data_IF_386604473752
#
_entry.id   IF_386604473752
#
_cell.length_a   1.000
_cell.length_b   1.000
_cell.length_c   1.000
_cell.angle_alpha   90.00
_cell.angle_beta   90.00
_cell.angle_gamma   90.00
#
_symmetry.space_group_name_H-M   'P 1'
#
loop_
_entity.id
_entity.type
_entity.pdbx_description
1 polymer ?
#
# COMPACT_ATOMS: atom_id res chain seq x y z
N UNK A 1 19.72 -48.35 -57.30
CA UNK A 1 18.68 -48.21 -56.11
C UNK A 1 19.56 -48.49 -54.81
N UNK A 2 19.44 -47.34 -53.75
CA UNK A 2 19.92 -47.22 -52.60
C UNK A 2 21.22 -45.51 -52.72
N UNK A 3 20.89 -44.55 -53.00
CA UNK A 3 21.37 -43.68 -52.39
C UNK A 3 20.65 -42.33 -52.91
N UNK A 4 19.14 -42.58 -52.09
CA UNK A 4 18.51 -41.24 -51.86
C UNK A 4 17.50 -41.01 -50.24
N UNK A 5 18.29 -41.68 -49.23
CA UNK A 5 17.59 -41.59 -48.49
C UNK A 5 18.70 -41.70 -47.01
N UNK A 6 19.54 -40.72 -46.83
CA UNK A 6 20.07 -40.07 -45.96
C UNK A 6 20.44 -39.07 -46.11
N UNK A 7 19.33 -37.73 -46.41
CA UNK A 7 19.22 -36.78 -46.22
C UNK A 7 18.33 -36.02 -45.72
N UNK A 8 17.75 -36.35 -44.78
CA UNK A 8 16.14 -36.32 -44.10
C UNK A 8 16.29 -36.36 -42.49
N UNK A 9 17.71 -36.45 -41.49
CA UNK A 9 17.61 -36.66 -40.34
C UNK A 9 18.81 -35.85 -39.48
N UNK A 10 19.01 -34.88 -40.29
CA UNK A 10 19.82 -33.97 -39.61
C UNK A 10 19.48 -32.55 -39.33
N UNK A 11 17.60 -32.45 -40.18
CA UNK A 11 17.47 -30.94 -40.00
C UNK A 11 16.02 -30.80 -39.18
N UNK A 12 16.10 -31.65 -37.63
CA UNK A 12 15.14 -31.63 -36.78
C UNK A 12 15.77 -31.12 -35.45
N UNK A 13 17.07 -30.76 -35.41
CA UNK A 13 17.55 -30.63 -33.72
C UNK A 13 18.16 -29.30 -33.29
N UNK A 14 18.35 -28.09 -34.68
CA UNK A 14 18.41 -26.87 -34.33
C UNK A 14 17.42 -25.87 -34.04
N UNK A 15 15.97 -26.09 -33.54
CA UNK A 15 15.03 -25.08 -33.08
C UNK A 15 14.45 -25.34 -31.78
N UNK A 16 15.12 -25.99 -31.10
CA UNK A 16 14.76 -26.90 -29.58
C UNK A 16 15.87 -25.79 -28.96
N UNK A 17 16.74 -25.20 -29.27
CA UNK A 17 17.67 -24.27 -28.19
C UNK A 17 16.86 -23.11 -27.68
N UNK A 18 15.66 -22.59 -27.97
CA UNK A 18 15.11 -21.34 -28.31
C UNK A 18 13.43 -21.69 -27.36
N UNK A 19 12.82 -22.48 -26.89
CA UNK A 19 11.58 -22.50 -26.11
C UNK A 19 11.40 -23.35 -25.02
N UNK A 20 12.60 -23.84 -24.25
CA UNK A 20 12.45 -24.50 -23.03
C UNK A 20 12.75 -23.56 -21.52
N UNK A 21 11.65 -22.85 -21.69
CA UNK A 21 11.50 -22.01 -20.36
C UNK A 21 11.09 -23.54 -19.52
N UNK A 22 11.92 -24.31 -18.36
CA UNK A 22 11.45 -25.29 -17.92
C UNK A 22 11.35 -26.51 -18.95
N UNK A 23 12.53 -26.95 -19.35
CA UNK A 23 12.53 -28.56 -19.40
C UNK A 23 12.14 -29.22 -18.31
N UNK A 24 12.44 -28.91 -17.07
CA UNK A 24 12.22 -30.18 -16.12
C UNK A 24 10.08 -30.08 -15.52
N UNK A 25 10.06 -28.28 -15.66
CA UNK A 25 8.58 -28.38 -15.41
C UNK A 25 7.89 -29.29 -16.78
N UNK A 26 8.26 -29.30 -18.06
CA UNK A 26 7.71 -30.03 -18.88
C UNK A 26 7.72 -31.07 -18.51
N UNK A 27 8.61 -31.87 -18.32
CA UNK A 27 8.98 -33.62 -18.60
C UNK A 27 8.45 -33.85 -16.84
N UNK A 28 8.15 -32.89 -16.07
CA UNK A 28 7.59 -33.44 -14.77
C UNK A 28 6.34 -33.01 -14.42
N UNK A 29 5.22 -32.15 -15.43
CA UNK A 29 4.28 -31.34 -15.28
C UNK A 29 3.93 -31.04 -13.73
N UNK A 30 5.18 -30.12 -13.94
CA UNK A 30 5.31 -28.91 -12.15
C UNK A 30 5.65 -27.78 -12.18
N UNK A 31 4.65 -27.03 -11.99
CA UNK A 31 4.44 -25.41 -12.36
C UNK A 31 5.38 -25.13 -11.09
N UNK A 32 6.98 -24.74 -11.51
CA UNK A 32 7.77 -24.29 -10.46
C UNK A 32 7.82 -22.60 -11.12
N UNK A 33 7.37 -21.76 -10.07
CA UNK A 33 7.56 -19.98 -10.68
C UNK A 33 8.91 -19.82 -9.56
N UNK A 34 9.75 -19.24 -10.24
CA UNK A 34 10.93 -18.30 -9.86
C UNK A 34 10.10 -17.76 -8.82
N UNK A 35 10.77 -17.10 -7.78
CA UNK A 35 10.33 -16.21 -6.86
C UNK A 35 11.44 -16.15 -5.38
N UNK A 36 11.56 -14.90 -5.10
CA UNK A 36 12.43 -14.84 -3.77
C UNK A 36 11.71 -13.67 -2.97
N UNK A 37 11.57 -13.82 -1.64
CA UNK A 37 11.35 -13.36 -0.53
C UNK A 37 11.89 -12.97 0.98
N UNK A 38 11.54 -11.85 1.30
CA UNK A 38 11.78 -11.66 3.22
C UNK A 38 10.73 -11.86 3.82
N UNK A 39 11.31 -12.92 4.82
CA UNK A 39 10.41 -12.98 5.80
C UNK A 39 10.81 -12.36 6.89
N UNK A 40 10.52 -11.15 7.79
CA UNK A 40 10.90 -10.69 9.06
C UNK A 40 9.96 -10.82 10.43
N UNK A 41 10.33 -10.08 11.50
CA UNK A 41 10.14 -9.85 12.74
C UNK A 41 10.63 -8.76 13.26
N UNK A 42 9.88 -7.93 13.74
CA UNK A 42 10.21 -6.76 13.95
C UNK A 42 9.74 -7.21 15.41
N UNK A 43 10.67 -6.69 16.70
CA UNK A 43 10.48 -7.10 18.64
C UNK A 43 9.55 -6.28 19.07
N UNK A 44 9.83 -4.88 18.47
CA UNK A 44 9.94 -3.90 19.35
C UNK A 44 8.76 -3.31 18.59
N UNK A 45 8.52 -3.16 17.32
CA UNK A 45 6.82 -2.90 16.86
C UNK A 45 6.44 -4.06 16.76
N UNK A 46 6.10 -5.28 17.41
CA UNK A 46 5.69 -6.84 17.62
C UNK A 46 4.77 -6.75 16.20
N UNK A 47 5.85 -6.43 14.98
CA UNK A 47 5.23 -6.61 14.00
C UNK A 47 5.75 -7.95 12.89
N UNK A 48 4.97 -9.00 12.31
CA UNK A 48 5.67 -9.64 11.38
C UNK A 48 5.19 -9.03 10.29
N UNK A 49 6.53 -9.32 8.70
CA UNK A 49 6.34 -8.72 7.44
C UNK A 49 6.67 -9.98 6.44
N UNK A 50 5.98 -9.76 5.53
CA UNK A 50 6.71 -10.67 3.91
C UNK A 50 6.71 -9.29 2.62
N UNK A 51 7.95 -9.69 2.18
CA UNK A 51 8.18 -9.03 0.86
C UNK A 51 8.26 -10.09 0.18
N UNK A 52 7.87 -9.85 -0.87
CA UNK A 52 8.01 -11.22 -2.48
C UNK A 52 7.98 -10.73 -3.85
N UNK A 53 8.30 -11.84 -4.51
CA UNK A 53 8.63 -10.68 -5.92
C UNK A 53 8.67 -12.38 -7.00
N UNK A 54 7.94 -11.99 -8.19
CA UNK A 54 7.90 -13.45 -8.97
C UNK A 54 7.81 -12.75 -10.41
N UNK A 55 8.20 -13.61 -11.45
CA UNK A 55 7.70 -13.64 -12.70
C UNK A 55 6.81 -14.08 -13.15
N UNK A 56 5.35 -14.06 -12.03
CA UNK A 56 4.41 -14.89 -12.33
C UNK A 56 3.50 -13.51 -11.81
N UNK A 57 1.82 -14.22 -12.04
CA UNK A 57 0.81 -12.95 -11.52
C UNK A 57 0.47 -12.69 -10.06
N UNK A 58 0.32 -12.11 -9.30
CA UNK A 58 -0.33 -12.26 -8.35
C UNK A 58 0.21 -12.89 -6.46
N UNK A 59 1.73 -12.67 -6.89
CA UNK A 59 2.58 -13.74 -5.99
C UNK A 59 1.65 -13.55 -4.17
N UNK A 60 1.37 -11.87 -3.86
CA UNK A 60 1.09 -11.75 -2.60
C UNK A 60 -0.32 -12.92 -1.91
N UNK A 61 -1.00 -13.49 -3.09
CA UNK A 61 -2.16 -14.42 -2.70
C UNK A 61 -1.60 -15.01 -2.41
N UNK A 62 -0.65 -15.69 -3.02
CA UNK A 62 -0.25 -17.25 -2.48
C UNK A 62 1.23 -17.58 -1.83
N UNK A 63 1.77 -16.62 -1.26
CA UNK A 63 2.76 -16.83 -0.79
C UNK A 63 3.05 -16.35 0.71
N UNK A 64 1.95 -15.52 1.25
CA UNK A 64 2.06 -14.56 1.95
C UNK A 64 1.34 -15.13 3.36
N UNK A 65 1.76 -15.51 4.35
CA UNK A 65 0.96 -16.51 5.60
C UNK A 65 1.17 -15.43 6.69
N UNK A 66 0.92 -14.83 7.51
CA UNK A 66 0.90 -14.23 9.04
C UNK A 66 -0.04 -13.73 9.59
N UNK A 67 0.07 -14.67 11.01
CA UNK A 67 -1.09 -14.62 12.05
C UNK A 67 -0.06 -13.71 13.22
N UNK A 68 -0.51 -12.71 13.43
CA UNK A 68 0.25 -11.75 14.39
C UNK A 68 0.00 -12.29 15.84
N UNK A 69 1.14 -12.13 16.64
CA UNK A 69 1.40 -13.40 18.22
C UNK A 69 1.59 -14.37 17.88
N UNK A 70 1.48 -14.82 16.92
CA UNK A 70 1.76 -16.94 16.34
C UNK A 70 2.50 -16.81 15.94
N UNK A 71 3.01 -16.54 14.40
CA UNK A 71 3.86 -16.20 13.78
C UNK A 71 4.01 -15.89 12.07
N UNK A 72 5.30 -15.76 11.36
CA UNK A 72 4.82 -16.07 9.59
C UNK A 72 5.25 -17.14 9.42
N UNK A 73 4.60 -17.36 7.96
CA UNK A 73 5.25 -18.12 6.89
C UNK A 73 5.13 -17.63 5.54
N UNK A 74 6.10 -18.30 4.59
CA UNK A 74 6.27 -18.12 3.47
C UNK A 74 6.44 -19.45 2.47
N UNK A 75 5.96 -19.52 1.80
CA UNK A 75 5.73 -21.05 0.70
C UNK A 75 6.12 -20.55 -0.59
N UNK A 76 7.15 -20.82 -1.69
CA UNK A 76 7.16 -20.42 -2.56
C UNK A 76 7.76 -21.75 -3.65
N UNK A 77 8.30 -21.14 -4.85
CA UNK A 77 8.77 -22.59 -5.64
C UNK A 77 6.87 -23.06 -6.61
N UNK A 78 7.17 -24.09 -6.04
CA UNK A 78 5.56 -25.07 -6.02
C UNK A 78 4.92 -25.20 -5.21
N UNK A 79 3.92 -24.06 -4.68
CA UNK A 79 3.00 -23.52 -3.48
C UNK A 79 2.61 -24.46 -2.53
N UNK A 80 2.53 -24.60 -1.77
CA UNK A 80 1.61 -24.91 -1.07
C UNK A 80 1.25 -24.51 0.59
N UNK A 81 -0.47 -24.15 0.53
CA UNK A 81 -1.03 -23.64 1.58
C UNK A 81 -0.78 -24.42 2.93
N UNK A 82 -1.21 -25.54 3.25
CA UNK A 82 -0.72 -26.71 4.50
C UNK A 82 0.66 -26.17 5.28
N UNK A 83 1.31 -26.03 4.84
CA UNK A 83 2.43 -25.48 5.08
C UNK A 83 2.18 -24.26 6.50
N UNK A 84 1.63 -23.60 5.91
CA UNK A 84 1.44 -21.83 6.74
C UNK A 84 -0.20 -22.96 7.91
N UNK A 85 -1.09 -22.54 6.96
CA UNK A 85 -2.20 -23.60 7.79
C UNK A 85 -1.90 -24.59 9.31
N UNK A 86 -0.87 -26.07 8.97
CA UNK A 86 -0.68 -26.68 9.67
C UNK A 86 0.28 -26.17 10.64
N UNK A 87 1.46 -25.20 9.60
CA UNK A 87 2.33 -24.44 10.79
C UNK A 87 1.70 -23.60 11.84
N UNK A 88 0.72 -23.09 11.74
CA UNK A 88 -0.06 -22.28 12.40
C UNK A 88 -0.52 -22.70 13.71
N UNK A 89 -0.96 -24.16 13.50
CA UNK A 89 -1.78 -24.94 14.62
C UNK A 89 -0.37 -25.64 15.40
N UNK A 90 0.58 -25.93 14.80
CA UNK A 90 1.40 -27.13 15.37
C UNK A 90 2.05 -25.27 16.34
N UNK A 91 2.33 -24.15 16.28
CA UNK A 91 3.06 -22.95 17.02
C UNK A 91 1.80 -22.63 18.13
N UNK A 92 0.42 -23.02 18.26
CA UNK A 92 -0.61 -22.98 19.02
C UNK A 92 -0.09 -23.97 20.04
N UNK A 93 -0.08 -24.86 19.51
CA UNK A 93 0.45 -26.25 20.67
C UNK A 93 2.07 -26.05 21.04
N UNK A 94 2.33 -25.02 21.05
CA UNK A 94 3.82 -24.74 21.37
C UNK A 94 5.10 -25.03 20.76
N UNK A 95 4.84 -25.84 19.32
CA UNK A 95 6.11 -26.41 19.06
C UNK A 95 6.99 -25.43 18.21
N UNK A 96 8.42 -25.70 17.87
CA UNK A 96 9.08 -24.82 17.49
C UNK A 96 8.79 -24.25 16.37
N UNK A 97 9.19 -23.43 15.62
CA UNK A 97 8.78 -23.56 14.20
C UNK A 97 9.30 -24.31 12.55
N UNK A 98 10.70 -24.66 13.81
CA UNK A 98 11.12 -25.77 12.93
C UNK A 98 10.12 -26.82 12.80
N UNK A 99 9.77 -27.52 14.02
CA UNK A 99 8.65 -28.53 14.42
C UNK A 99 7.70 -28.35 13.39
N UNK A 100 6.92 -27.33 13.48
CA UNK A 100 5.69 -26.98 12.75
C UNK A 100 5.98 -27.12 11.40
N UNK A 101 7.09 -26.55 10.76
CA UNK A 101 7.44 -26.74 9.20
C UNK A 101 7.78 -28.39 8.68
N UNK A 102 8.09 -28.87 9.63
CA UNK A 102 8.67 -30.29 9.39
C UNK A 102 7.27 -31.46 9.38
N UNK A 103 6.61 -31.01 10.54
CA UNK A 103 5.01 -31.66 10.73
C UNK A 103 4.51 -31.73 8.96
N UNK A 104 4.62 -30.80 8.20
CA UNK A 104 3.93 -30.45 7.14
C UNK A 104 4.77 -31.09 5.79
N UNK A 105 6.34 -30.79 6.02
CA UNK A 105 7.19 -31.09 5.10
C UNK A 105 7.20 -33.13 5.17
N UNK A 106 6.99 -34.02 6.33
CA UNK A 106 7.28 -35.14 6.11
C UNK A 106 5.72 -36.13 5.46
N UNK A 107 4.92 -35.32 5.71
CA UNK A 107 3.69 -35.55 4.88
C UNK A 107 3.29 -35.15 3.31
N UNK A 108 4.58 -34.43 2.94
CA UNK A 108 4.46 -34.07 1.52
C UNK A 108 5.65 -34.42 0.51
N UNK A 109 4.67 -35.74 -0.07
CA UNK A 109 5.54 -36.27 -1.34
C UNK A 109 6.28 -35.37 -2.40
N UNK A 110 5.84 -34.02 -2.30
CA UNK A 110 5.99 -32.75 -3.51
C UNK A 110 7.49 -31.97 -2.44
N UNK A 111 7.65 -32.16 -1.21
CA UNK A 111 8.48 -31.42 -0.84
C UNK A 111 10.05 -31.00 -0.94
N UNK A 112 10.71 -31.48 -2.15
CA UNK A 112 11.48 -31.61 -2.75
C UNK A 112 11.28 -30.31 -4.04
N UNK A 113 10.18 -30.05 -4.35
CA UNK A 113 10.14 -28.97 -5.30
C UNK A 113 9.41 -27.51 -4.66
N UNK A 114 9.64 -27.29 -3.17
CA UNK A 114 9.10 -26.41 -2.54
C UNK A 114 10.47 -25.51 -1.95
N UNK A 115 10.00 -24.44 -1.28
CA UNK A 115 11.00 -23.59 -0.56
C UNK A 115 10.04 -23.12 0.39
N UNK A 116 10.29 -23.54 1.47
CA UNK A 116 9.44 -23.15 2.71
C UNK A 116 10.18 -21.81 3.59
N UNK A 117 9.78 -20.94 4.32
CA UNK A 117 10.41 -20.31 5.41
C UNK A 117 9.72 -19.71 6.44
N UNK A 118 10.03 -19.94 7.33
CA UNK A 118 8.55 -19.38 9.40
C UNK A 118 9.63 -18.62 9.89
N UNK A 119 8.67 -17.96 10.95
CA UNK A 119 9.40 -17.53 11.87
C UNK A 119 7.86 -17.18 13.21
N UNK A 120 8.65 -17.50 14.22
CA UNK A 120 7.65 -17.30 15.04
C UNK A 120 7.90 -16.43 15.95
N UNK A 121 6.99 -16.30 17.08
CA UNK A 121 6.62 -15.00 18.10
C UNK A 121 7.79 -14.47 18.86
N UNK A 122 8.74 -15.32 19.01
CA UNK A 122 10.18 -14.90 19.54
C UNK A 122 11.28 -14.97 18.53
N UNK A 123 10.50 -14.56 17.32
CA UNK A 123 12.16 -14.66 16.55
C UNK A 123 12.58 -15.80 15.82
N UNK A 124 12.18 -16.82 16.36
CA UNK A 124 12.91 -18.23 15.74
C UNK A 124 12.58 -17.96 14.50
N UNK A 125 13.73 -18.51 13.87
CA UNK A 125 13.59 -18.75 12.30
C UNK A 125 13.95 -19.87 11.94
N UNK A 126 12.80 -20.74 11.26
CA UNK A 126 13.43 -22.11 10.00
C UNK A 126 13.20 -21.87 8.51
N UNK A 127 14.17 -22.48 7.78
CA UNK A 127 13.66 -22.54 6.27
C UNK A 127 14.57 -23.77 5.74
N UNK A 128 13.57 -24.46 4.70
CA UNK A 128 14.40 -25.57 3.92
C UNK A 128 14.04 -25.17 2.55
N UNK A 129 15.13 -25.61 1.69
CA UNK A 129 14.90 -25.46 0.46
C UNK A 129 15.03 -26.65 0.02
N UNK A 130 13.97 -27.70 -0.94
CA UNK A 130 13.26 -28.78 -1.82
C UNK A 130 14.89 -29.31 -3.00
N UNK A 131 15.64 -30.46 -2.57
CA UNK A 131 16.39 -30.84 -3.00
C UNK A 131 16.13 -31.11 -4.53
N UNK A 132 14.97 -31.02 -4.95
CA UNK A 132 15.34 -31.17 -6.92
C UNK A 132 15.85 -29.50 -7.17
N UNK A 133 15.51 -28.60 -6.75
CA UNK A 133 15.34 -27.52 -6.89
C UNK A 133 17.14 -27.09 -7.65
N UNK A 134 17.93 -27.75 -6.98
CA UNK A 134 19.25 -27.79 -8.09
C UNK A 134 18.92 -28.27 -9.13
N UNK A 135 17.96 -28.62 -9.74
CA UNK A 135 18.24 -29.35 -11.29
C UNK A 135 17.58 -28.13 -12.38
N UNK A 136 16.99 -26.89 -11.25
CA UNK A 136 16.15 -25.88 -12.38
C UNK A 136 17.43 -24.98 -12.43
N UNK A 137 17.49 -23.80 -13.47
CA UNK A 137 18.52 -23.00 -14.37
C UNK A 137 18.36 -21.97 -13.25
N UNK A 138 19.69 -21.19 -12.36
CA UNK A 138 20.20 -20.14 -11.52
C UNK A 138 20.13 -20.91 -10.01
N UNK A 139 20.05 -20.09 -9.31
CA UNK A 139 20.04 -20.81 -7.70
C UNK A 139 19.15 -20.75 -6.96
N UNK A 140 18.91 -21.46 -6.38
CA UNK A 140 17.85 -22.12 -5.48
C UNK A 140 18.05 -22.04 -4.23
N UNK A 141 18.41 -21.26 -3.13
CA UNK A 141 18.71 -21.43 -1.83
C UNK A 141 18.37 -20.41 -0.64
N UNK A 142 18.37 -20.67 0.46
CA UNK A 142 17.93 -19.35 1.46
C UNK A 142 19.30 -19.24 2.58
N UNK A 143 18.82 -17.73 2.53
CA UNK A 143 20.12 -17.40 4.35
C UNK A 143 19.12 -17.02 5.30
N UNK A 144 19.59 -17.74 6.36
CA UNK A 144 19.00 -17.19 7.70
C UNK A 144 19.53 -16.27 8.51
N UNK A 145 18.79 -15.33 9.28
CA UNK A 145 19.79 -14.00 10.49
C UNK A 145 18.52 -13.97 11.22
N UNK A 146 19.40 -12.89 11.83
CA UNK A 146 18.52 -13.06 13.11
C UNK A 146 16.93 -12.00 13.14
N UNK A 147 16.11 -12.87 13.42
CA UNK A 147 14.78 -12.28 13.36
C UNK A 147 14.04 -12.65 11.89
N UNK A 148 15.16 -13.08 10.98
CA UNK A 148 14.41 -12.91 9.26
C UNK A 148 15.59 -14.28 8.41
N UNK A 149 14.62 -14.30 7.58
CA UNK A 149 14.97 -15.19 6.35
C UNK A 149 15.03 -14.50 4.74
N UNK A 150 16.15 -14.61 4.12
CA UNK A 150 16.08 -14.32 2.61
C UNK A 150 15.86 -15.75 1.79
N UNK A 151 15.06 -15.75 0.74
CA UNK A 151 15.03 -16.65 -0.08
C UNK A 151 14.51 -16.89 -1.61
N UNK A 152 14.88 -17.90 -2.33
CA UNK A 152 14.38 -17.96 -3.50
C UNK A 152 14.71 -18.88 -4.49
N UNK A 153 14.64 -19.37 -5.59
CA UNK A 153 14.36 -19.94 -6.88
C UNK A 153 14.68 -19.25 -7.94
N UNK A 154 16.31 -19.60 -9.19
CA UNK A 154 16.03 -19.47 -10.40
C UNK A 154 16.60 -17.80 -9.76
N UNK A 155 17.69 -17.95 -9.26
CA UNK A 155 18.23 -16.49 -8.89
C UNK A 155 19.87 -16.12 -9.76
N UNK A 156 20.47 -15.01 -10.36
CA UNK A 156 21.49 -15.10 -9.71
C UNK A 156 22.11 -14.83 -8.25
N UNK A 157 23.50 -15.05 -8.53
CA UNK A 157 24.09 -15.43 -7.43
C UNK A 157 24.01 -14.79 -5.95
N UNK A 158 24.27 -13.41 -6.43
CA UNK A 158 24.27 -12.22 -5.61
C UNK A 158 23.48 -11.65 -4.75
N UNK A 159 21.97 -12.52 -5.39
CA UNK A 159 21.01 -11.53 -4.60
C UNK A 159 20.22 -11.98 -3.27
N UNK A 160 20.13 -12.93 -2.73
CA UNK A 160 20.21 -13.32 -1.60
C UNK A 160 20.87 -12.55 -0.65
N UNK A 161 22.43 -12.34 -0.83
CA UNK A 161 23.65 -11.78 -0.33
C UNK A 161 23.51 -9.80 0.07
N UNK A 162 22.63 -9.75 -0.80
CA UNK A 162 22.65 -8.46 -1.20
C UNK A 162 21.22 -7.80 -0.93
N UNK A 163 19.79 -9.05 -0.34
CA UNK A 163 18.96 -9.25 0.26
C UNK A 163 19.21 -8.87 1.71
N UNK A 164 19.81 -9.60 2.59
CA UNK A 164 20.22 -9.46 3.51
C UNK A 164 21.48 -8.95 3.99
N UNK A 165 22.21 -7.84 3.43
CA UNK A 165 22.94 -7.26 3.69
C UNK A 165 22.21 -5.83 4.10
N UNK A 166 21.63 -5.59 2.88
CA UNK A 166 20.16 -4.57 2.52
C UNK A 166 19.48 -4.32 3.92
N UNK A 167 18.88 -5.47 4.42
CA UNK A 167 17.99 -5.64 5.66
C UNK A 167 18.39 -5.23 6.99
N UNK A 168 19.71 -5.45 6.79
CA UNK A 168 20.43 -5.72 7.96
C UNK A 168 21.06 -4.12 8.30
N UNK A 169 21.36 -3.29 7.14
CA UNK A 169 22.02 -2.09 7.07
C UNK A 169 20.24 -0.94 7.34
N UNK A 170 19.56 -1.20 6.95
CA UNK A 170 18.19 -0.66 6.81
C UNK A 170 17.79 0.25 8.11
N UNK A 171 17.35 1.44 7.60
CA UNK A 171 16.74 2.12 9.18
C UNK A 171 15.08 2.18 8.93
N UNK A 172 14.14 2.65 9.85
CA UNK A 172 12.82 2.45 9.05
C UNK A 172 11.98 1.39 10.09
N UNK A 173 10.76 1.92 9.95
CA UNK A 173 10.02 0.70 9.95
C UNK A 173 10.34 -0.71 9.40
N UNK A 174 9.73 -1.82 10.00
CA UNK A 174 9.24 -3.17 9.57
C UNK A 174 9.49 -2.91 7.79
N UNK A 175 8.12 -2.37 7.33
CA UNK A 175 7.76 -2.17 5.68
C UNK A 175 9.18 -1.41 4.85
N UNK A 176 9.65 -0.48 5.54
CA UNK A 176 10.71 -0.29 4.90
C UNK A 176 11.88 -0.55 4.57
N UNK A 177 12.45 -1.38 5.61
CA UNK A 177 13.30 -2.35 5.79
C UNK A 177 13.30 -4.00 4.64
N UNK A 178 12.17 -3.90 4.86
CA UNK A 178 11.55 -5.49 3.96
C UNK A 178 11.71 -4.57 2.36
N UNK A 179 11.32 -3.80 2.30
CA UNK A 179 11.37 -3.58 0.89
C UNK A 179 12.69 -3.12 -0.17
N UNK A 180 13.45 -2.45 0.80
CA UNK A 180 14.91 -2.12 0.60
C UNK A 180 15.32 -3.50 0.48
N UNK A 181 15.32 -4.66 1.00
CA UNK A 181 16.12 -5.41 1.19
C UNK A 181 15.49 -6.60 -0.23
N UNK A 182 14.23 -6.49 -0.88
CA UNK A 182 13.38 -6.70 -1.85
C UNK A 182 14.39 -6.17 -3.31
N UNK A 183 14.11 -4.89 -3.10
CA UNK A 183 14.84 -4.02 -4.10
C UNK A 183 16.16 -4.21 -4.29
N UNK A 184 17.38 -4.37 -3.35
CA UNK A 184 18.25 -5.24 -3.31
C UNK A 184 18.68 -6.20 -4.19
N UNK A 185 17.59 -6.86 -3.67
CA UNK A 185 18.07 -8.30 -4.42
C UNK A 185 17.45 -8.26 -5.79
N UNK A 186 16.74 -7.23 -6.24
CA UNK A 186 16.35 -7.22 -7.62
C UNK A 186 17.30 -6.62 -8.64
N UNK A 187 18.31 -5.77 -7.75
CA UNK A 187 19.36 -4.56 -8.48
C UNK A 187 20.92 -5.70 -8.28
N UNK A 188 20.72 -6.74 -8.07
CA UNK A 188 21.70 -7.54 -7.50
C UNK A 188 21.09 -9.04 -8.71
N UNK A 189 20.36 -8.66 -9.28
CA UNK A 189 20.45 -9.73 -10.55
C UNK A 189 18.84 -10.28 -10.81
N UNK A 190 18.45 -10.08 -9.45
CA UNK A 190 17.00 -10.77 -9.61
C UNK A 190 16.29 -12.30 -9.67
N UNK A 191 15.49 -12.36 -10.49
CA UNK A 191 15.06 -13.72 -11.18
C UNK A 191 15.83 -13.85 -12.62
N UNK A 192 16.17 -14.68 -13.03
CA UNK A 192 16.93 -14.89 -14.26
C UNK A 192 16.10 -14.67 -15.05
N UNK A 193 14.05 -15.00 -14.76
CA UNK A 193 13.33 -15.16 -16.21
C UNK A 193 12.84 -14.13 -16.15
N UNK A 194 13.27 -12.78 -14.92
CA UNK A 194 12.35 -11.67 -15.61
C UNK A 194 11.73 -11.08 -14.31
N UNK A 195 10.39 -9.88 -14.56
CA UNK A 195 10.11 -9.82 -13.10
C UNK A 195 8.82 -9.30 -13.60
N UNK A 196 7.65 -9.91 -12.48
CA UNK A 196 6.38 -9.15 -12.81
C UNK A 196 5.25 -9.08 -12.32
N UNK A 197 4.92 -9.59 -10.92
CA UNK A 197 4.35 -9.12 -9.31
C UNK A 197 5.15 -8.96 -8.36
N UNK A 198 4.95 -8.27 -7.43
CA UNK A 198 5.56 -8.17 -6.62
C UNK A 198 4.62 -7.65 -5.30
N UNK A 199 4.24 -7.99 -3.74
CA UNK A 199 3.90 -7.84 -2.99
C UNK A 199 4.62 -7.60 -1.41
N UNK A 200 4.15 -6.69 -0.37
CA UNK A 200 4.99 -6.53 1.12
C UNK A 200 3.81 -6.51 1.94
N UNK A 201 3.63 -7.51 2.81
CA UNK A 201 2.66 -7.54 3.61
C UNK A 201 3.35 -7.04 5.11
N UNK A 202 2.59 -6.47 6.03
CA UNK A 202 3.43 -5.78 7.41
C UNK A 202 2.03 -6.28 8.58
N UNK A 203 2.26 -7.22 9.33
CA UNK A 203 0.94 -7.34 10.36
C UNK A 203 1.37 -7.23 11.68
N UNK A 204 0.58 -6.72 12.58
CA UNK A 204 1.22 -6.23 13.80
C UNK A 204 0.10 -6.62 15.29
N UNK A 205 0.36 -6.98 16.23
CA UNK A 205 -0.49 -7.42 17.86
C UNK A 205 -1.11 -5.88 17.88
N UNK A 206 -0.58 -4.49 17.40
CA UNK A 206 -0.79 -3.39 17.84
C UNK A 206 -2.17 -2.29 17.66
N UNK A 207 -1.96 -3.42 15.65
CA UNK A 207 -3.13 -2.87 15.23
C UNK A 207 -4.33 -3.95 14.65
N UNK A 208 -5.47 -3.34 14.82
CA UNK A 208 -6.71 -4.26 14.19
C UNK A 208 -6.44 -4.70 12.73
N UNK A 209 -7.59 -5.29 12.26
CA UNK A 209 -7.67 -5.65 11.15
C UNK A 209 -7.42 -5.06 9.99
N UNK A 210 -8.45 -3.75 10.63
CA UNK A 210 -7.71 -2.61 9.25
C UNK A 210 -6.55 -1.73 9.22
N UNK A 211 -5.91 -0.83 8.96
CA UNK A 211 -4.68 -0.09 8.67
C UNK A 211 -3.20 -1.19 8.67
N UNK A 212 -3.38 -2.67 8.71
CA UNK A 212 -2.10 -3.24 8.48
C UNK A 212 -1.50 -2.87 6.78
N UNK A 213 -0.40 -3.09 6.41
CA UNK A 213 0.17 -2.81 5.39
C UNK A 213 -0.07 -4.40 4.54
N UNK A 214 -0.78 -4.03 3.57
CA UNK A 214 -1.00 -4.71 2.05
C UNK A 214 -0.69 -4.94 1.17
N UNK A 215 0.14 -4.21 0.73
CA UNK A 215 0.28 -3.60 -0.65
C UNK A 215 1.10 -4.83 -1.75
N UNK A 216 0.24 -4.70 -2.98
CA UNK A 216 0.55 -5.93 -3.82
C UNK A 216 0.49 -5.08 -5.85
N UNK A 217 1.23 -5.36 -6.21
CA UNK A 217 1.46 -5.28 -7.47
C UNK A 217 1.22 -6.33 -8.10
N UNK A 218 0.04 -7.08 -8.11
CA UNK A 218 -0.38 -7.91 -8.85
C UNK A 218 0.11 -8.48 -10.58
N UNK A 219 0.30 -7.55 -11.28
CA UNK A 219 0.85 -7.08 -12.54
C UNK A 219 1.12 -6.05 -12.92
N UNK A 220 2.98 -5.94 -13.37
CA UNK A 220 3.25 -4.77 -13.73
C UNK A 220 5.07 -5.09 -14.47
N UNK A 221 5.34 -4.16 -15.37
CA UNK A 221 6.61 -3.91 -16.28
C UNK A 221 7.58 -3.53 -14.82
N UNK A 222 6.75 -2.69 -13.97
CA UNK A 222 7.72 -2.03 -12.96
C UNK A 222 7.43 -2.23 -11.09
N UNK A 223 7.37 -3.58 -11.15
CA UNK A 223 6.51 -3.94 -9.88
C UNK A 223 7.42 -3.72 -8.99
N UNK A 224 8.64 -3.56 -8.66
CA UNK A 224 9.27 -2.50 -7.52
C UNK A 224 9.09 -1.04 -7.35
N UNK A 225 9.42 -0.71 -8.07
CA UNK A 225 8.74 0.38 -8.58
C UNK A 225 7.15 0.83 -8.20
N UNK A 226 6.66 0.41 -8.59
CA UNK A 226 5.16 -0.05 -7.87
C UNK A 226 5.14 0.03 -7.04
N UNK A 227 5.72 -0.89 -5.97
CA UNK A 227 5.30 -1.39 -5.02
C UNK A 227 5.90 -0.22 -3.78
N UNK A 228 7.11 0.02 -4.23
CA UNK A 228 7.80 1.04 -3.71
C UNK A 228 6.97 2.46 -3.48
N UNK A 229 6.03 2.74 -4.95
CA UNK A 229 5.20 4.14 -4.63
C UNK A 229 3.91 3.80 -3.90
N UNK A 230 3.35 2.78 -3.95
CA UNK A 230 2.28 2.19 -2.92
C UNK A 230 3.08 2.62 -1.61
N UNK A 231 4.12 2.43 -0.84
CA UNK A 231 4.41 2.05 0.01
C UNK A 231 4.59 4.01 0.51
N UNK A 232 4.86 4.80 -0.12
CA UNK A 232 5.28 6.09 -0.46
C UNK A 232 3.65 6.36 -0.14
N UNK A 233 2.37 6.16 -0.51
CA UNK A 233 1.46 6.40 -0.69
C UNK A 233 0.91 6.58 1.04
N UNK A 234 0.90 4.70 0.83
CA UNK A 234 0.84 4.76 2.44
C UNK A 234 0.82 5.49 3.56
N UNK A 235 2.86 5.99 3.49
CA UNK A 235 3.31 6.72 5.10
C UNK A 235 2.89 8.32 4.26
N UNK A 236 3.05 8.85 3.15
CA UNK A 236 2.63 9.91 2.61
C UNK A 236 1.39 10.12 2.99
N UNK A 237 0.41 9.80 3.19
CA UNK A 237 -1.21 9.94 3.76
C UNK A 237 -1.16 10.53 4.47
N UNK A 238 -0.33 9.46 5.72
CA UNK A 238 0.09 9.52 7.28
C UNK A 238 0.52 10.59 7.53
N UNK A 239 1.20 10.94 7.23
CA UNK A 239 2.32 12.49 7.28
C UNK A 239 1.37 13.25 6.70
N UNK A 240 0.57 13.83 5.60
CA UNK A 240 -0.08 14.53 5.69
C UNK A 240 -1.39 14.71 6.69
N UNK A 241 -1.73 13.77 6.72
CA UNK A 241 -2.93 13.79 8.29
C UNK A 241 -2.22 14.47 9.53
N UNK A 242 -0.81 13.82 9.46
CA UNK A 242 -0.14 14.50 10.73
C UNK A 242 0.17 16.06 10.60
N UNK A 243 0.48 16.32 9.58
CA UNK A 243 0.91 17.66 9.32
C UNK A 243 -0.54 18.14 9.84
N UNK A 244 -1.64 18.12 9.10
CA UNK A 244 -2.67 18.92 9.20
C UNK A 244 -3.44 19.05 10.42
N UNK A 245 -2.97 17.71 11.42
CA UNK A 245 -3.31 18.49 12.85
C UNK A 245 -1.66 19.36 13.17
N UNK A 246 -1.24 19.39 13.22
CA UNK A 246 -0.02 20.27 13.37
C UNK A 246 0.17 21.38 13.18
N UNK A 247 -0.40 22.04 12.18
CA UNK A 247 -0.99 23.29 11.63
C UNK A 247 -2.55 23.45 12.06
N UNK A 248 -3.50 22.52 11.77
CA UNK A 248 -4.68 23.15 12.84
C UNK A 248 -4.09 23.85 14.56
N UNK A 249 -3.45 23.18 14.87
CA UNK A 249 -3.14 23.06 15.89
C UNK A 249 -2.14 24.31 16.47
N UNK A 250 -1.52 25.36 15.52
CA UNK A 250 -0.80 26.30 15.22
C UNK A 250 0.45 25.78 15.25
N UNK A 251 1.33 24.66 15.20
CA UNK A 251 2.17 24.35 15.33
C UNK A 251 3.13 24.33 13.74
N UNK A 252 2.30 25.71 13.35
CA UNK A 252 3.29 25.94 11.78
C UNK A 252 4.33 25.30 11.36
N UNK A 253 5.63 25.67 12.01
CA UNK A 253 6.77 24.91 11.67
C UNK A 253 7.29 23.33 11.65
N UNK A 254 6.37 22.84 12.33
CA UNK A 254 6.56 20.78 12.27
C UNK A 254 5.79 20.73 11.13
N UNK A 255 4.47 21.61 10.96
CA UNK A 255 3.31 20.79 9.93
C UNK A 255 3.93 21.32 8.83
N UNK A 256 4.92 22.10 8.34
CA UNK A 256 5.38 22.29 7.28
C UNK A 256 6.51 21.73 6.97
N UNK A 257 7.78 21.02 7.99
CA UNK A 257 8.45 20.16 7.55
C UNK A 257 7.91 18.87 7.78
N UNK A 258 6.60 18.51 8.08
CA UNK A 258 6.04 16.81 7.61
C UNK A 258 5.57 17.01 6.34
N UNK A 259 5.02 18.55 5.67
CA UNK A 259 4.30 18.36 4.54
C UNK A 259 5.47 18.50 3.29
N UNK A 260 6.65 19.02 3.24
CA UNK A 260 7.95 19.19 2.66
C UNK A 260 8.20 17.07 2.51
N UNK A 261 8.27 16.24 3.56
CA UNK A 261 8.32 15.08 3.28
C UNK A 261 7.42 14.68 2.63
N UNK A 262 6.20 14.61 3.07
CA UNK A 262 5.08 14.00 2.68
C UNK A 262 4.80 14.30 1.40
N UNK A 263 4.96 15.10 0.69
CA UNK A 263 4.19 15.86 -0.83
C UNK A 263 5.27 14.90 -1.62
N UNK A 264 6.70 14.86 -2.00
CA UNK A 264 7.11 13.77 -2.98
C UNK A 264 6.79 12.51 -3.01
N UNK A 265 5.94 11.76 -1.68
CA UNK A 265 5.53 10.65 -1.27
C UNK A 265 4.33 10.20 -1.77
N UNK A 266 3.63 11.42 -2.28
CA UNK A 266 2.15 11.00 -3.12
C UNK A 266 2.12 11.74 -4.48
N UNK A 267 2.91 11.75 -5.01
CA UNK A 267 3.16 12.53 -6.43
C UNK A 267 2.57 11.72 -7.32
N UNK A 268 1.16 12.06 -8.07
CA UNK A 268 0.64 11.17 -9.13
C UNK A 268 -0.98 10.93 -8.48
N UNK A 269 -0.67 11.11 -6.88
CA UNK A 269 -1.94 10.87 -6.16
C UNK A 269 -3.07 11.96 -6.68
N UNK A 270 -3.82 12.35 -7.37
CA UNK A 270 -4.50 13.85 -7.32
C UNK A 270 -5.58 13.35 -6.11
N UNK A 271 -6.03 12.49 -5.98
CA UNK A 271 -6.99 12.20 -4.76
C UNK A 271 -6.66 12.77 -3.09
N UNK A 272 -5.33 12.74 -3.08
CA UNK A 272 -4.54 13.26 -1.93
C UNK A 272 -4.50 14.90 -2.16
N UNK A 273 -4.28 15.53 -3.52
CA UNK A 273 -4.64 17.18 -3.58
C UNK A 273 -5.21 17.74 -3.17
N UNK A 274 -6.37 18.16 -2.84
CA UNK A 274 -7.61 18.23 -1.72
C UNK A 274 -6.95 18.33 -0.14
N UNK A 275 -6.08 17.60 -0.12
CA UNK A 275 -5.89 17.68 1.43
C UNK A 275 -4.30 18.62 1.57
N UNK A 276 -3.62 18.51 0.27
CA UNK A 276 -1.90 19.28 0.40
C UNK A 276 -2.60 20.79 0.02
N UNK A 277 -3.17 21.19 -0.72
CA UNK A 277 -4.41 22.52 -0.50
C UNK A 277 -4.64 23.13 0.83
N UNK A 278 -5.41 22.38 1.49
CA UNK A 278 -5.78 22.61 3.08
C UNK A 278 -4.36 22.81 3.36
N UNK A 279 -3.45 22.20 3.62
CA UNK A 279 -2.53 22.23 4.88
C UNK A 279 -1.42 23.45 4.22
N UNK A 280 -1.54 23.58 2.85
CA UNK A 280 -0.38 24.77 2.43
C UNK A 280 -1.21 25.64 3.17
N UNK A 281 -2.77 25.94 2.43
CA UNK A 281 -3.21 27.12 3.39
C UNK A 281 -3.21 27.47 4.75
N UNK A 282 -3.40 26.20 5.60
CA UNK A 282 -3.09 26.43 6.81
C UNK A 282 -1.64 26.87 7.69
N UNK A 283 -0.30 26.43 6.21
CA UNK A 283 0.72 26.80 6.30
C UNK A 283 1.04 28.12 5.94
N UNK A 284 -0.46 28.62 5.54
CA UNK A 284 0.34 29.86 4.82
C UNK A 284 1.01 30.37 3.49
N UNK A 285 1.06 29.09 2.67
CA UNK A 285 1.54 29.07 1.85
C UNK A 285 0.46 29.12 0.34
N UNK A 286 -0.44 29.95 0.41
CA UNK A 286 -1.58 30.03 -0.76
C UNK A 286 -0.97 29.99 -1.88
N UNK A 287 -0.14 30.51 -2.50
CA UNK A 287 1.13 30.43 -4.10
C UNK A 287 1.15 28.78 -3.93
N UNK A 288 1.47 28.17 -3.24
CA UNK A 288 1.64 26.80 -3.36
C UNK A 288 0.60 25.70 -3.64
N UNK A 289 -0.64 26.36 -2.67
CA UNK A 289 -1.99 25.30 -2.75
C UNK A 289 -2.37 25.87 -3.71
N UNK A 290 -2.42 27.16 -4.45
CA UNK A 290 -2.80 27.69 -5.94
C UNK A 290 -1.75 26.59 -7.06
N UNK A 291 -0.25 26.50 -6.91
CA UNK A 291 0.29 25.69 -7.35
C UNK A 291 -0.61 24.52 -7.51
N UNK A 292 -0.69 24.00 -6.51
CA UNK A 292 -1.36 22.50 -6.34
C UNK A 292 -2.43 22.46 -7.08
N UNK A 293 -3.50 23.23 -6.91
CA UNK A 293 -4.83 23.26 -8.10
C UNK A 293 -4.60 23.32 -9.28
N UNK A 294 -3.38 24.45 -9.85
CA UNK A 294 -3.03 23.91 -11.62
C UNK A 294 -2.52 23.23 -12.02
N UNK A 295 -1.94 22.37 -10.59
CA UNK A 295 -1.53 20.89 -11.29
C UNK A 295 -2.12 19.89 -11.22
N UNK A 296 -3.37 19.93 -10.56
CA UNK A 296 -4.87 18.69 -10.36
C UNK A 296 -5.22 19.11 -11.47
N UNK A 297 -5.59 20.19 -12.36
CA UNK A 297 -6.12 20.91 -13.08
C UNK A 297 -5.75 20.10 -14.68
N UNK A 298 -4.35 20.59 -14.56
CA UNK A 298 -3.70 20.07 -15.86
C UNK A 298 -3.59 18.67 -16.03
N UNK A 299 -3.41 17.59 -14.71
CA UNK A 299 -3.56 16.34 -14.81
C UNK A 299 -4.69 15.00 -14.89
N UNK A 300 -5.63 16.18 -13.97
CA UNK A 300 -6.80 15.50 -14.02
C UNK A 300 -8.59 16.93 -14.79
N UNK A 301 -8.72 16.74 -15.80
CA UNK A 301 -9.81 17.97 -16.11
C UNK A 301 -10.87 17.43 -15.46
N UNK A 302 -11.50 16.43 -14.92
CA UNK A 302 -12.26 16.29 -13.92
C UNK A 302 -12.01 16.53 -12.41
N UNK A 303 -10.77 17.20 -12.51
CA UNK A 303 -10.51 17.17 -10.61
C UNK A 303 -11.60 18.94 -10.31
N UNK A 304 -11.96 19.47 -10.89
CA UNK A 304 -12.92 20.87 -10.98
C UNK A 304 -14.06 19.89 -9.83
N UNK A 305 -14.33 18.80 -9.58
CA UNK A 305 -15.10 18.68 -9.12
C UNK A 305 -14.85 18.94 -7.52
N UNK A 306 -13.51 19.03 -7.35
CA UNK A 306 -13.05 19.13 -5.84
C UNK A 306 -13.31 20.95 -5.43
N UNK A 307 -14.54 21.55 -5.60
CA UNK A 307 -14.88 22.71 -5.49
C UNK A 307 -14.30 23.20 -4.03
N UNK A 308 -14.54 22.59 -3.29
CA UNK A 308 -14.07 22.82 -1.56
C UNK A 308 -12.30 23.57 -1.87
N UNK A 309 -11.52 22.80 -2.94
CA UNK A 309 -10.17 23.70 -3.01
C UNK A 309 -10.34 24.53 -3.54
N UNK A 310 -10.56 25.05 -4.39
CA UNK A 310 -10.83 26.06 -4.81
C UNK A 310 -11.70 27.39 -4.49
N UNK A 311 -13.09 27.14 -3.50
CA UNK A 311 -13.30 28.50 -2.47
C UNK A 311 -12.53 28.43 -1.27
N UNK A 312 -11.40 27.52 -1.23
CA UNK A 312 -10.66 27.74 0.28
C UNK A 312 -9.70 28.84 -0.66
N UNK A 313 -9.32 28.85 -1.88
CA UNK A 313 -8.84 30.32 -2.00
C UNK A 313 -9.25 31.35 -3.21
N UNK A 314 -10.98 31.32 -3.04
CA UNK A 314 -11.75 32.08 -3.48
C UNK A 314 -11.75 33.42 -3.39
N UNK A 315 -10.61 33.89 -3.08
CA UNK A 315 -10.66 35.58 -2.85
C UNK A 315 -9.09 35.53 -3.87
N UNK A 316 -8.89 34.69 -4.57
CA UNK A 316 -7.32 34.49 -5.44
C UNK A 316 -8.04 34.87 -6.83
N UNK A 317 -7.95 36.09 -8.02
CA UNK A 317 -8.01 36.21 -9.46
C UNK A 317 -7.57 35.39 -10.04
N UNK A 318 -6.33 34.64 -9.87
CA UNK A 318 -5.64 33.57 -11.09
C UNK A 318 -6.71 32.22 -10.68
N UNK A 319 -7.61 32.42 -9.65
CA UNK A 319 -7.96 31.11 -10.01
C UNK A 319 -9.56 30.91 -10.42
N UNK A 320 -10.05 32.22 -10.38
CA UNK A 320 -11.82 32.64 -10.75
C UNK A 320 -12.05 32.03 -11.81
N UNK A 321 -11.18 31.99 -12.72
CA UNK A 321 -11.24 31.24 -14.22
C UNK A 321 -11.97 29.53 -14.07
N UNK A 322 -11.54 29.01 -12.74
CA UNK A 322 -11.90 27.83 -12.75
C UNK A 322 -13.37 27.73 -12.12
N UNK A 323 -14.26 28.77 -11.22
CA UNK A 323 -15.57 29.01 -10.60
C UNK A 323 -16.89 29.43 -12.23
N UNK A 324 -16.07 30.17 -12.87
CA UNK A 324 -17.17 30.20 -13.69
C UNK A 324 -17.72 29.32 -14.74
N UNK A 325 -17.02 28.43 -14.97
CA UNK A 325 -17.55 27.69 -16.35
C UNK A 325 -18.21 26.05 -15.77
N UNK A 326 -18.76 26.10 -14.45
CA UNK A 326 -19.28 24.96 -14.37
C UNK A 326 -20.28 24.73 -13.52
N UNK A 327 -21.29 23.77 -13.88
CA UNK A 327 -22.70 23.47 -12.91
C UNK A 327 -22.04 22.34 -11.86
N UNK A 328 -22.65 23.04 -10.31
CA UNK A 328 -22.05 22.08 -9.22
C UNK A 328 -23.39 22.00 -8.27
N UNK A 329 -23.73 20.55 -8.02
CA UNK A 329 -24.67 20.10 -7.66
C UNK A 329 -24.61 20.12 -6.21
N UNK A 330 -25.66 20.36 -5.24
CA UNK A 330 -25.74 20.97 -3.55
C UNK A 330 -24.90 19.97 -2.76
N UNK A 331 -24.13 18.67 -3.13
CA UNK A 331 -23.02 17.74 -2.53
C UNK A 331 -22.03 18.55 -2.87
N UNK A 332 -21.77 19.42 -4.04
CA UNK A 332 -20.20 19.83 -3.95
C UNK A 332 -20.37 21.40 -3.20
N UNK A 333 -21.24 21.95 -3.30
CA UNK A 333 -22.02 23.29 -2.33
C UNK A 333 -21.50 22.65 -0.61
N UNK A 334 -21.34 21.52 -0.14
CA UNK A 334 -21.86 20.96 1.00
C UNK A 334 -20.28 20.91 1.19
N UNK A 335 -19.15 20.60 0.35
CA UNK A 335 -17.68 20.00 0.52
C UNK A 335 -16.91 21.84 0.55
N UNK A 336 -17.66 22.35 -0.12
CA UNK A 336 -16.90 23.89 -0.19
C UNK A 336 -17.05 24.27 1.24
N UNK A 337 -18.51 24.68 1.63
CA UNK A 337 -18.75 24.89 3.15
C UNK A 337 -17.43 23.99 4.32
N UNK A 338 -17.93 22.86 4.12
CA UNK A 338 -16.89 22.01 4.84
C UNK A 338 -15.50 22.53 4.70
N UNK A 339 -15.09 22.33 3.84
CA UNK A 339 -13.54 22.12 3.35
C UNK A 339 -12.94 23.83 4.62
N UNK A 340 -14.22 25.04 3.80
CA UNK A 340 -13.95 26.06 4.80
C UNK A 340 -13.64 25.76 6.10
N UNK A 341 -14.66 25.58 6.82
CA UNK A 341 -15.18 25.06 8.26
C UNK A 341 -13.04 24.58 8.62
N UNK A 342 -13.17 23.23 7.80
CA UNK A 342 -11.44 22.68 8.48
C UNK A 342 -10.13 23.56 8.16
N UNK A 343 -10.50 24.52 7.67
CA UNK A 343 -9.09 25.39 7.48
C UNK A 343 -9.44 26.59 8.22
N UNK A 344 -10.59 26.84 9.72
CA UNK A 344 -11.23 27.55 10.51
C UNK A 344 -11.65 29.00 9.71
N UNK A 345 -12.15 28.79 8.46
CA UNK A 345 -12.47 30.52 7.94
C UNK A 345 -14.11 30.17 8.39
N UNK A 346 -14.53 30.05 9.25
CA UNK A 346 -16.15 29.70 9.73
C UNK A 346 -16.70 30.83 9.44
N UNK A 347 -16.34 32.13 9.10
CA UNK A 347 -17.09 33.41 8.52
C UNK A 347 -17.41 33.33 7.43
N UNK A 348 -16.61 32.83 6.54
CA UNK A 348 -16.28 32.62 5.11
C UNK A 348 -17.41 31.49 5.05
N UNK A 349 -17.44 30.28 5.34
CA UNK A 349 -18.23 29.23 5.28
C UNK A 349 -19.65 29.48 5.62
N UNK A 350 -20.11 30.27 6.45
CA UNK A 350 -21.29 30.80 7.10
C UNK A 350 -21.86 31.88 5.50
N UNK A 351 -20.98 32.60 5.19
CA UNK A 351 -21.20 33.51 4.14
C UNK A 351 -21.87 32.87 2.76
N UNK A 352 -21.43 31.53 2.28
CA UNK A 352 -21.07 30.08 1.42
C UNK A 352 -22.74 29.43 1.87
N UNK A 353 -22.38 29.33 2.93
CA UNK A 353 -23.83 28.53 3.62
C UNK A 353 -24.97 28.89 3.31
N UNK A 354 -25.38 30.57 3.97
CA UNK A 354 -26.48 31.13 3.70
C UNK A 354 -26.56 31.78 2.29
N UNK A 355 -26.01 31.42 1.12
CA UNK A 355 -25.97 31.91 -0.19
C UNK A 355 -26.51 30.33 -0.69
N UNK A 356 -25.93 29.08 -0.34
CA UNK A 356 -26.67 28.25 -0.86
C UNK A 356 -28.18 27.77 -0.41
N UNK A 357 -28.33 28.00 1.57
CA UNK A 357 -29.63 27.91 1.23
C UNK A 357 -30.54 28.60 1.09
N UNK A 358 -30.02 29.38 0.50
CA UNK A 358 -31.21 30.77 -0.21
C UNK A 358 -31.33 29.89 -1.70
N UNK A 359 -30.60 29.14 -1.89
CA UNK A 359 -30.66 28.16 -3.31
C UNK A 359 -31.34 26.77 -3.08
N UNK A 360 -31.13 26.01 -1.89
CA UNK A 360 -31.29 24.85 -1.74
C UNK A 360 -32.24 24.85 -0.10
N UNK A 361 -33.40 25.77 0.28
CA UNK A 361 -33.80 25.73 1.22
C UNK A 361 -34.70 24.54 2.17
N UNK A 362 -34.38 23.34 1.15
CA UNK A 362 -34.63 22.04 2.09
C UNK A 362 -33.55 21.06 2.34
N UNK A 363 -32.32 22.13 2.04
CA UNK A 363 -31.19 21.42 2.63
C UNK A 363 -31.10 20.50 3.91
N UNK A 364 -30.92 20.36 5.09
CA UNK A 364 -30.64 20.12 5.85
C UNK A 364 -28.96 19.60 6.23
N UNK A 365 -28.80 19.14 5.77
CA UNK A 365 -27.37 19.10 5.45
C UNK A 365 -26.43 20.72 5.31
N UNK A 366 -26.98 21.65 4.96
CA UNK A 366 -26.22 23.02 4.95
C UNK A 366 -27.17 23.79 6.30
N UNK A 367 -28.07 23.91 6.89
CA UNK A 367 -27.86 23.83 7.84
C UNK A 367 -27.33 23.31 9.23
N UNK A 368 -26.80 22.03 9.16
CA UNK A 368 -26.00 21.23 10.31
C UNK A 368 -24.52 21.82 9.85
N UNK A 369 -24.35 22.01 8.78
CA UNK A 369 -22.68 22.76 8.43
C UNK A 369 -22.55 24.34 8.96
N UNK A 370 -23.68 25.00 8.73
CA UNK A 370 -23.74 26.68 9.60
C UNK A 370 -23.44 25.84 11.30
N UNK A 371 -24.14 24.94 11.45
CA UNK A 371 -24.33 24.89 12.97
C UNK A 371 -22.70 24.64 13.23
N UNK A 372 -21.82 23.93 12.69
CA UNK A 372 -20.73 23.85 13.23
C UNK A 372 -19.48 24.58 12.99
N UNK A 373 -20.47 25.61 12.07
CA UNK A 373 -19.11 27.00 11.75
C UNK A 373 -19.66 27.75 12.55
N UNK A 374 -20.74 28.06 13.04
CA UNK A 374 -21.43 28.70 14.84
C UNK A 374 -20.26 28.43 16.03
N UNK A 375 -20.74 27.03 15.86
CA UNK A 375 -20.06 26.10 17.11
C UNK A 375 -18.36 26.53 17.78
N UNK A 376 -17.97 26.48 16.23
CA UNK A 376 -16.32 26.72 15.61
C UNK A 376 -15.94 28.16 16.26
N UNK A 377 -17.00 29.06 16.17
CA UNK A 377 -16.95 30.79 16.57
C UNK A 377 -17.18 31.13 17.71
N UNK A 378 -17.91 29.72 18.35
CA UNK A 378 -18.52 30.00 20.21
C UNK A 378 -19.53 30.05 20.00
N UNK A 379 -20.59 30.31 18.92
CA UNK A 379 -21.36 31.41 18.98
C UNK A 379 -23.06 30.01 18.67
N UNK A 380 -23.13 29.36 20.59
CA UNK A 380 -23.91 28.16 20.92
C UNK A 380 -25.32 28.57 20.28
N UNK A 381 -25.62 29.93 20.70
CA UNK A 381 -27.16 29.77 20.25
C UNK A 381 -27.60 29.52 18.98
N UNK A 382 -27.00 29.96 17.57
CA UNK A 382 -26.84 30.46 16.48
C UNK A 382 -26.39 28.84 15.78
N UNK A 383 -25.39 27.98 16.74
CA UNK A 383 -25.55 26.53 16.43
C UNK A 383 -26.45 25.79 16.49
N UNK A 384 -26.72 25.94 17.93
CA UNK A 384 -28.35 25.11 18.20
C UNK A 384 -29.62 25.29 17.51
N UNK A 385 -29.27 27.11 16.91
CA UNK A 385 -30.86 27.33 16.11
C UNK A 385 -30.49 26.20 14.78
N UNK A 386 -29.21 26.23 14.55
CA UNK A 386 -28.85 25.68 13.18
C UNK A 386 -28.99 24.07 13.15
N UNK A 387 -28.90 23.85 13.88
CA UNK A 387 -28.84 22.27 14.54
C UNK A 387 -30.50 21.61 14.30
N UNK A 388 -30.73 22.05 14.87
CA UNK A 388 -32.58 21.99 15.53
C UNK A 388 -32.67 22.53 14.05
N UNK A 389 -32.69 23.54 13.27
CA UNK A 389 -33.56 23.47 11.65
C UNK A 389 -33.01 22.74 10.98
N UNK A 390 -31.69 21.98 11.21
CA UNK A 390 -31.31 20.90 10.15
C UNK A 390 -32.21 19.78 10.20
N UNK A 391 -32.88 19.18 11.44
CA UNK A 391 -33.57 18.38 12.04
C UNK A 391 -34.95 18.17 12.05
N UNK A 392 -35.45 19.63 11.58
CA UNK A 392 -36.49 20.01 11.09
C UNK A 392 -37.09 19.65 9.66
N UNK A 393 -36.05 19.73 9.08
CA UNK A 393 -35.82 19.46 7.56
C UNK A 393 -35.52 17.97 7.17
N UNK A 394 -34.74 16.91 8.21
CA UNK A 394 -34.68 15.75 8.26
C UNK A 394 -34.71 15.23 9.28
N UNK A 395 -35.51 14.75 10.34
CA UNK A 395 -35.26 14.11 11.37
C UNK A 395 -34.65 12.56 11.29
N UNK A 396 -33.76 12.67 10.53
CA UNK A 396 -32.34 11.35 10.37
C UNK A 396 -31.37 12.00 10.40
N UNK A 397 -31.11 12.93 10.36
CA UNK A 397 -29.86 13.79 10.53
C UNK A 397 -29.25 13.46 11.82
N UNK A 398 -28.48 11.88 11.63
CA UNK A 398 -27.73 11.75 12.88
C UNK A 398 -26.85 12.17 12.98
N UNK A 399 -25.73 13.43 11.97
CA UNK A 399 -24.77 14.46 12.50
C UNK A 399 -25.30 15.57 13.44
N UNK A 400 -26.57 15.86 13.10
CA UNK A 400 -27.38 17.26 14.07
C UNK A 400 -27.98 16.51 15.09
N UNK A 401 -28.38 15.42 15.03
CA UNK A 401 -28.82 14.68 16.47
C UNK A 401 -27.56 14.63 17.17
N UNK A 402 -26.23 14.03 16.57
CA UNK A 402 -25.49 13.79 17.53
C UNK A 402 -24.88 15.36 18.26
N UNK A 403 -24.44 16.22 17.74
CA UNK A 403 -24.36 17.72 18.11
C UNK A 403 -25.07 18.38 19.28
N UNK A 404 -26.04 18.12 19.05
CA UNK A 404 -27.34 18.20 19.89
C UNK A 404 -27.20 17.67 21.73
N UNK A 405 -26.63 16.26 21.48
CA UNK A 405 -26.69 15.89 22.69
C UNK A 405 -25.23 16.43 23.54
#
# INVERSE_FOLDING_TARGET
MIRKLLSLFILGFSTLYGLGQNLPSLLLGKNINSTFSILAYDKESQEWGIAVATNNIYVGNSTIYIQPGLGAFSVIAETEPEYAKNGFEQLKLGEKIEQAIQYTMKRDSSSNFRQVSGIDAKGNVYAFTGASLKYWKGKSTHLLGEAYVVMGNQLNDSVLSAMSESYKKAKGTLAERLLKSLIAGQRAGGQISGKQSAALVVKGTKQDWYNQIDLRVDHSKSPFEDLQRLLNYHYGRIRINQALSMLRNGNRQHGKQLLATAIPMVEGWDGLYTKVVQAEILAGEEDKAADFIKKAMKENAEWKENLSAFFMLSGRKDLSVFFEAFRFSEKDWYNAVRGLIQINKNEEALKLAARMIQKYPASSYLYYLSGEAFLNLGDLPNARLSYMKALELDPENEEAKKALR
#
